data_IF_479266999335
#
_entry.id   IF_479266999335
#
_cell.length_a   1.000
_cell.length_b   1.000
_cell.length_c   1.000
_cell.angle_alpha   90.00
_cell.angle_beta   90.00
_cell.angle_gamma   90.00
#
_symmetry.space_group_name_H-M   'P 1'
#
loop_
_entity.id
_entity.type
_entity.pdbx_description
1 polymer ?
#
# COMPACT_ATOMS: atom_id res chain seq x y z
N UNK A 1 14.41 7.32 -14.65
CA UNK A 1 13.17 8.10 -15.24
C UNK A 1 12.41 7.57 -14.87
N UNK A 2 11.60 8.15 -13.29
CA UNK A 2 10.58 7.81 -12.29
C UNK A 2 9.24 7.42 -12.88
N UNK A 3 9.08 6.57 -13.00
CA UNK A 3 7.17 6.43 -13.04
C UNK A 3 6.90 6.02 -11.49
N UNK A 4 5.60 6.33 -11.30
CA UNK A 4 5.29 6.67 -9.91
C UNK A 4 3.88 6.48 -9.57
N UNK A 5 3.67 6.29 -8.29
CA UNK A 5 2.05 6.64 -7.73
C UNK A 5 1.27 7.56 -7.60
N UNK A 6 2.69 8.37 -6.88
CA UNK A 6 2.11 9.75 -6.54
C UNK A 6 1.91 10.68 -7.52
N UNK A 7 1.30 11.89 -7.35
CA UNK A 7 0.73 12.76 -8.69
C UNK A 7 2.20 13.81 -8.41
N UNK A 8 2.51 13.57 -9.48
CA UNK A 8 4.18 14.36 -9.66
C UNK A 8 3.59 15.65 -10.44
N UNK A 9 2.46 16.40 -10.92
CA UNK A 9 2.59 17.46 -11.35
C UNK A 9 1.90 18.24 -10.01
N UNK A 10 1.31 17.71 -8.67
CA UNK A 10 1.44 18.54 -7.52
C UNK A 10 1.97 18.34 -6.17
N UNK A 11 2.90 17.48 -6.06
CA UNK A 11 4.11 17.31 -5.39
C UNK A 11 5.19 18.17 -5.68
N UNK A 12 5.12 19.46 -4.97
CA UNK A 12 6.19 20.35 -4.79
C UNK A 12 7.62 19.70 -5.37
N UNK A 13 7.93 18.99 -4.25
CA UNK A 13 9.05 18.12 -4.12
C UNK A 13 9.73 17.36 -5.45
N UNK A 14 8.81 17.02 -6.38
CA UNK A 14 9.05 16.35 -7.82
C UNK A 14 9.48 17.54 -8.69
N UNK A 15 8.46 18.23 -8.56
CA UNK A 15 8.82 19.63 -9.52
C UNK A 15 10.14 20.07 -9.21
N UNK A 16 10.99 20.17 -8.01
CA UNK A 16 11.97 20.72 -7.44
C UNK A 16 13.13 19.68 -7.86
N UNK A 17 12.67 18.73 -8.75
CA UNK A 17 14.22 17.80 -8.50
C UNK A 17 14.40 17.35 -10.26
N UNK A 18 12.92 17.71 -11.00
CA UNK A 18 13.21 17.20 -12.42
C UNK A 18 13.58 18.99 -13.25
N UNK A 19 14.27 19.98 -12.97
CA UNK A 19 14.41 21.24 -13.25
C UNK A 19 15.31 21.61 -14.22
N UNK A 20 15.80 21.83 -15.17
CA UNK A 20 16.84 22.67 -15.42
C UNK A 20 16.98 24.28 -15.20
N UNK A 21 18.34 24.50 -14.66
CA UNK A 21 18.63 25.63 -14.23
C UNK A 21 17.79 26.48 -15.75
N UNK A 22 17.47 27.74 -15.20
CA UNK A 22 17.14 28.81 -16.25
C UNK A 22 18.03 30.05 -16.45
N UNK A 23 19.05 29.59 -17.10
CA UNK A 23 19.90 30.53 -17.46
C UNK A 23 21.27 30.66 -15.80
N UNK A 24 21.80 31.99 -15.68
CA UNK A 24 22.94 32.14 -14.78
C UNK A 24 22.44 32.76 -13.92
N UNK A 25 21.59 32.36 -13.12
CA UNK A 25 21.52 32.96 -11.83
C UNK A 25 22.10 32.48 -10.22
N UNK A 26 22.53 34.05 -10.43
CA UNK A 26 23.43 34.68 -9.44
C UNK A 26 22.56 34.05 -7.38
N UNK A 27 23.55 33.54 -6.68
CA UNK A 27 22.84 33.86 -5.27
C UNK A 27 22.11 34.96 -4.37
N UNK A 28 22.88 35.76 -5.33
CA UNK A 28 22.12 37.18 -4.99
C UNK A 28 21.17 37.74 -5.96
N UNK A 29 20.78 37.15 -6.71
CA UNK A 29 19.55 37.66 -7.62
C UNK A 29 18.12 37.70 -6.66
N UNK A 30 17.47 39.09 -6.63
CA UNK A 30 16.30 39.35 -5.96
C UNK A 30 15.42 39.30 -6.47
N UNK A 31 14.02 38.00 -6.49
CA UNK A 31 13.21 38.25 -7.06
C UNK A 31 11.43 38.57 -6.57
N UNK A 32 11.08 39.85 -6.67
CA UNK A 32 9.77 40.04 -6.09
C UNK A 32 8.68 38.63 -6.37
N UNK A 33 8.00 38.30 -5.21
CA UNK A 33 7.03 37.36 -5.64
C UNK A 33 5.61 38.23 -5.09
N UNK A 34 4.85 37.69 -6.01
CA UNK A 34 3.29 38.43 -5.69
C UNK A 34 2.97 37.74 -4.36
N UNK A 35 2.24 38.64 -3.24
CA UNK A 35 2.27 38.28 -1.36
C UNK A 35 1.16 36.88 -1.63
N UNK A 36 1.72 35.83 -1.69
CA UNK A 36 1.27 34.77 -0.89
C UNK A 36 0.04 34.97 0.16
N UNK A 37 -1.03 34.60 0.22
CA UNK A 37 -2.46 34.96 1.20
C UNK A 37 -2.44 33.97 1.81
N UNK A 38 -2.02 33.93 3.33
CA UNK A 38 -2.03 32.72 4.01
C UNK A 38 -3.40 32.30 4.38
N UNK A 39 -4.42 33.05 4.54
CA UNK A 39 -5.99 32.61 5.43
C UNK A 39 -6.81 31.39 4.01
N UNK A 40 -6.06 31.28 3.18
CA UNK A 40 -6.82 30.22 2.25
C UNK A 40 -5.77 29.12 1.70
N UNK A 41 -5.42 28.44 2.90
CA UNK A 41 -4.81 27.21 3.70
C UNK A 41 -5.69 26.58 4.16
N UNK A 42 -6.54 27.06 4.80
CA UNK A 42 -7.26 25.71 6.17
C UNK A 42 -8.24 25.15 5.35
N UNK A 43 -9.21 25.89 4.64
CA UNK A 43 -10.05 25.46 3.87
C UNK A 43 -10.27 24.19 3.03
N UNK A 44 -8.92 24.73 1.92
CA UNK A 44 -8.62 23.91 1.24
C UNK A 44 -7.64 22.57 1.58
N UNK A 45 -7.30 22.05 2.78
CA UNK A 45 -7.25 20.94 3.28
C UNK A 45 -8.03 20.25 3.62
N UNK A 46 -9.49 20.84 3.56
CA UNK A 46 -10.50 19.90 4.08
C UNK A 46 -10.82 19.35 2.61
N UNK A 47 -11.15 20.12 1.88
CA UNK A 47 -11.46 19.90 0.41
C UNK A 47 -10.56 18.73 -0.28
N UNK A 48 -9.50 18.79 0.21
CA UNK A 48 -8.50 17.50 0.34
C UNK A 48 -8.21 16.47 0.29
N UNK A 49 -8.62 16.51 1.34
CA UNK A 49 -9.49 14.93 2.76
C UNK A 49 -10.71 14.30 1.91
N UNK A 50 -11.33 15.60 1.62
CA UNK A 50 -12.63 15.07 1.24
C UNK A 50 -12.51 14.40 -0.23
N UNK A 51 -11.48 15.12 -1.30
CA UNK A 51 -10.98 14.42 -2.93
C UNK A 51 -10.60 13.32 -2.24
N UNK A 52 -9.35 12.95 -1.51
CA UNK A 52 -8.50 11.85 -1.27
C UNK A 52 -9.87 10.61 -1.05
N UNK A 53 -10.81 11.00 -0.21
CA UNK A 53 -12.15 9.89 0.55
C UNK A 53 -13.31 9.54 -0.75
N UNK A 54 -13.27 10.86 -1.51
CA UNK A 54 -14.88 10.62 -2.75
C UNK A 54 -13.93 10.68 -3.96
N UNK A 55 -13.07 10.77 -4.35
CA UNK A 55 -12.59 10.63 -5.54
C UNK A 55 -12.82 11.64 -6.63
N UNK A 56 -13.15 13.23 -6.48
CA UNK A 56 -13.44 14.04 -7.46
C UNK A 56 -12.27 14.34 -7.98
N UNK A 57 -12.04 14.43 -9.41
CA UNK A 57 -11.00 15.09 -10.05
C UNK A 57 -11.21 16.80 -9.74
N UNK A 58 -9.69 17.13 -8.96
CA UNK A 58 -9.45 18.63 -8.37
C UNK A 58 -8.53 19.34 -9.85
N UNK A 59 -9.17 21.01 -9.93
CA UNK A 59 -8.38 21.30 -10.54
C UNK A 59 -6.82 21.75 -10.13
N UNK A 60 -5.71 21.34 -10.71
CA UNK A 60 -4.59 21.66 -10.81
C UNK A 60 -4.04 23.35 -10.40
N UNK A 61 -3.24 23.34 -9.15
CA UNK A 61 -2.89 24.23 -8.99
C UNK A 61 -1.60 24.40 -10.15
N UNK A 62 -1.26 25.75 -10.08
CA UNK A 62 -0.01 25.73 -11.39
C UNK A 62 0.96 25.58 -9.83
N UNK A 63 2.18 25.00 -10.67
CA UNK A 63 3.88 24.65 -9.74
C UNK A 63 4.02 26.17 -9.20
N UNK A 64 4.38 25.92 -8.15
CA UNK A 64 5.15 26.75 -7.15
C UNK A 64 6.61 27.43 -7.75
N UNK A 65 6.41 28.23 -8.75
CA UNK A 65 7.21 28.59 -9.23
C UNK A 65 8.66 29.13 -8.22
N UNK A 66 9.74 28.03 -8.30
CA UNK A 66 11.06 27.60 -7.86
C UNK A 66 11.81 28.85 -9.47
N UNK A 67 11.82 30.30 -9.05
CA UNK A 67 12.53 31.31 -9.67
C UNK A 67 13.86 31.01 -10.14
N UNK A 68 14.12 31.02 -11.51
CA UNK A 68 15.20 30.40 -12.09
C UNK A 68 15.81 29.01 -12.13
N UNK A 69 14.65 28.38 -12.25
CA UNK A 69 14.20 26.95 -12.42
C UNK A 69 13.37 26.48 -13.25
N UNK A 70 13.62 25.65 -14.68
CA UNK A 70 12.18 25.23 -15.40
C UNK A 70 12.41 23.72 -15.84
N UNK A 71 10.97 23.45 -15.24
CA UNK A 71 10.84 21.92 -15.64
C UNK A 71 11.20 20.99 -16.84
N UNK A 72 11.74 20.24 -16.76
CA UNK A 72 12.37 19.87 -17.75
C UNK A 72 11.35 18.89 -18.41
N UNK A 73 10.73 17.99 -17.29
CA UNK A 73 9.77 17.05 -17.82
C UNK A 73 8.41 17.82 -17.87
N UNK A 74 7.36 17.58 -18.30
CA UNK A 74 6.58 18.71 -18.72
C UNK A 74 4.75 17.41 -18.49
N UNK A 75 5.29 16.28 -18.49
CA UNK A 75 4.18 15.51 -18.27
C UNK A 75 4.59 14.10 -17.71
N UNK A 76 3.85 13.62 -16.50
CA UNK A 76 3.70 12.72 -15.75
C UNK A 76 4.54 11.28 -16.49
N UNK A 77 3.89 10.71 -17.86
CA UNK A 77 3.94 9.95 -18.64
C UNK A 77 4.92 9.95 -19.90
N UNK A 78 5.54 8.85 -20.31
CA UNK A 78 6.42 9.02 -21.03
C UNK A 78 6.92 7.62 -21.85
N UNK A 79 7.57 7.82 -22.99
CA UNK A 79 7.75 6.35 -23.66
C UNK A 79 9.20 6.69 -24.61
N UNK A 80 9.98 5.72 -23.94
CA UNK A 80 11.29 5.59 -24.36
C UNK A 80 11.88 4.50 -25.32
N UNK A 81 12.46 4.18 -26.52
CA UNK A 81 12.84 3.35 -27.31
C UNK A 81 14.41 3.05 -26.15
N UNK A 82 14.17 1.55 -25.54
CA UNK A 82 15.64 1.50 -25.17
C UNK A 82 16.75 0.65 -26.13
N UNK A 83 16.24 -0.25 -26.81
CA UNK A 83 16.85 -1.15 -27.20
C UNK A 83 16.01 -1.59 -28.87
N UNK A 84 16.44 -1.76 -29.70
CA UNK A 84 15.68 -2.14 -31.22
C UNK A 84 14.76 -3.30 -30.74
N UNK A 85 13.63 -2.67 -31.07
CA UNK A 85 11.98 -3.20 -31.16
C UNK A 85 11.83 -3.91 -29.25
N UNK A 86 12.22 -2.88 -28.86
CA UNK A 86 11.97 -2.66 -27.25
C UNK A 86 11.38 -1.03 -26.25
N UNK A 87 10.54 -1.04 -26.39
CA UNK A 87 9.97 0.32 -25.30
C UNK A 87 9.61 -0.05 -23.99
N UNK A 88 10.08 1.13 -23.73
CA UNK A 88 9.79 0.82 -22.34
C UNK A 88 8.50 2.68 -21.95
N UNK A 89 7.58 2.21 -21.24
CA UNK A 89 6.61 3.04 -21.00
C UNK A 89 5.97 3.32 -19.61
N UNK A 90 6.23 4.43 -19.32
CA UNK A 90 5.80 5.27 -17.93
C UNK A 90 4.59 5.46 -17.63
N UNK A 91 3.91 4.78 -17.10
CA UNK A 91 2.41 5.24 -17.09
C UNK A 91 1.67 5.93 -15.80
N UNK A 92 1.20 7.35 -15.71
CA UNK A 92 0.60 7.52 -14.37
C UNK A 92 -0.90 7.94 -14.45
N UNK A 93 -1.17 7.10 -13.88
CA UNK A 93 -3.13 7.15 -13.52
C UNK A 93 -3.17 8.26 -12.66
N UNK A 94 -2.76 9.15 -11.92
CA UNK A 94 -3.23 9.90 -11.08
C UNK A 94 -3.73 8.92 -9.94
N UNK A 95 -4.57 10.02 -9.38
CA UNK A 95 -6.14 9.21 -8.55
C UNK A 95 -6.65 8.04 -8.31
N UNK A 96 -7.16 8.00 -9.92
CA UNK A 96 -8.47 7.80 -10.37
C UNK A 96 -7.84 6.53 -12.06
N UNK A 97 -7.45 7.51 -13.20
CA UNK A 97 -7.55 6.66 -14.15
C UNK A 97 -6.69 7.08 -15.08
N UNK A 98 -6.03 6.21 -16.23
CA UNK A 98 -5.37 6.63 -17.17
C UNK A 98 -5.94 7.57 -17.97
N UNK A 99 -5.71 9.16 -18.05
CA UNK A 99 -6.76 9.55 -19.21
C UNK A 99 -6.64 9.86 -20.85
N UNK A 100 -7.55 10.49 -21.11
CA UNK A 100 -7.61 10.06 -22.53
C UNK A 100 -6.43 10.50 -23.70
N UNK A 101 -5.88 11.46 -23.02
CA UNK A 101 -4.56 12.10 -23.94
C UNK A 101 -3.16 11.38 -23.58
N UNK A 102 -3.04 10.75 -22.13
CA UNK A 102 -1.87 9.51 -21.75
C UNK A 102 -2.72 8.79 -22.98
N UNK A 103 -3.95 7.64 -22.85
CA UNK A 103 -4.18 6.81 -23.77
C UNK A 103 -3.91 6.79 -25.42
N UNK A 104 -4.49 8.05 -26.15
CA UNK A 104 -3.91 8.67 -27.15
C UNK A 104 -2.40 8.17 -27.70
N UNK A 105 -1.69 9.24 -26.46
CA UNK A 105 -0.14 9.32 -26.60
C UNK A 105 0.43 8.01 -26.55
N UNK A 106 0.28 6.91 -26.06
CA UNK A 106 0.57 5.65 -25.99
C UNK A 106 -0.31 4.47 -27.06
N UNK A 107 -1.53 5.03 -28.11
CA UNK A 107 -1.94 4.52 -28.79
C UNK A 107 -1.24 4.92 -30.21
N UNK A 108 -0.93 6.21 -30.14
CA UNK A 108 -0.27 6.68 -31.54
C UNK A 108 1.02 5.91 -31.61
N UNK A 109 1.82 5.92 -30.60
CA UNK A 109 3.43 5.34 -30.24
C UNK A 109 3.32 3.80 -30.61
N UNK A 110 2.36 3.28 -30.44
CA UNK A 110 2.14 1.67 -30.41
C UNK A 110 1.81 1.71 -32.21
N UNK A 111 1.26 2.32 -32.96
CA UNK A 111 0.62 2.24 -34.49
C UNK A 111 1.91 2.94 -34.90
N UNK A 112 2.47 3.71 -34.45
CA UNK A 112 3.79 3.70 -35.02
C UNK A 112 5.44 2.97 -34.91
N UNK A 113 4.67 1.82 -34.12
CA UNK A 113 5.91 1.04 -34.07
C UNK A 113 5.35 -0.43 -33.17
N UNK A 114 4.14 -1.26 -34.12
CA UNK A 114 3.65 -2.18 -33.81
C UNK A 114 3.99 -3.59 -33.50
N UNK A 115 5.00 -3.53 -34.32
CA UNK A 115 6.05 -4.68 -33.94
C UNK A 115 7.38 -4.63 -32.27
N UNK A 116 6.99 -3.16 -32.07
CA UNK A 116 7.94 -3.07 -30.48
C UNK A 116 7.22 -3.96 -29.34
N UNK A 117 8.09 -4.78 -28.48
CA UNK A 117 8.04 -4.99 -26.98
C UNK A 117 7.80 -4.08 -26.29
N UNK A 118 6.91 -4.16 -25.13
CA UNK A 118 6.88 -3.59 -24.28
C UNK A 118 7.03 -3.72 -23.02
N UNK A 119 7.99 -3.29 -21.78
CA UNK A 119 8.39 -3.00 -20.78
C UNK A 119 7.30 -1.74 -20.12
N UNK A 120 6.57 -2.25 -19.32
CA UNK A 120 5.49 -1.19 -18.37
C UNK A 120 5.69 -1.11 -17.25
N UNK A 121 6.38 0.27 -16.76
CA UNK A 121 6.24 0.92 -15.71
C UNK A 121 4.88 1.58 -15.27
N UNK A 122 4.20 0.67 -14.21
CA UNK A 122 2.82 1.15 -13.66
C UNK A 122 2.94 1.49 -12.43
N UNK A 123 2.13 2.16 -11.68
CA UNK A 123 2.03 2.48 -10.47
C UNK A 123 1.58 1.16 -9.29
N UNK A 124 0.23 0.65 -9.74
CA UNK A 124 -0.75 0.11 -9.09
C UNK A 124 -0.17 -1.42 -9.91
N UNK A 125 0.19 -2.73 -9.46
CA UNK A 125 0.23 -3.94 -9.74
C UNK A 125 -0.86 -4.59 -10.33
N UNK A 126 -0.79 -5.21 -11.61
CA UNK A 126 -2.14 -5.60 -11.97
C UNK A 126 -2.48 -6.76 -11.27
N UNK A 127 -1.43 -7.41 -10.47
CA UNK A 127 -1.59 -8.64 -9.59
C UNK A 127 -0.78 -8.50 -8.57
N UNK A 128 -1.86 -8.21 -7.43
CA UNK A 128 -1.19 -7.64 -6.23
C UNK A 128 -1.84 -9.02 -5.26
N UNK A 129 -1.18 -9.82 -4.29
CA UNK A 129 -1.15 -10.90 -3.52
C UNK A 129 -1.46 -12.36 -3.90
N UNK A 130 -1.18 -12.59 -5.67
CA UNK A 130 -1.63 -14.14 -6.02
C UNK A 130 -3.15 -13.22 -6.93
N UNK A 131 -3.79 -11.97 -6.63
CA UNK A 131 -5.17 -12.20 -7.51
C UNK A 131 -5.24 -11.14 -8.36
N UNK A 132 -6.20 -10.76 -9.22
CA UNK A 132 -6.16 -9.83 -10.11
C UNK A 132 -6.30 -8.07 -8.66
N UNK A 133 -5.68 -7.19 -9.61
CA UNK A 133 -5.71 -6.16 -8.89
C UNK A 133 -6.91 -4.82 -9.74
N UNK A 134 -7.81 -4.63 -9.46
CA UNK A 134 -8.76 -3.73 -10.18
C UNK A 134 -8.04 -2.53 -11.05
N UNK A 135 -7.36 -2.19 -9.65
CA UNK A 135 -6.70 -0.62 -10.33
C UNK A 135 -5.57 -0.63 -11.29
N UNK A 136 -4.75 -1.76 -11.22
CA UNK A 136 -3.85 -2.51 -12.51
C UNK A 136 -4.17 -2.57 -13.95
N UNK A 137 -5.04 -3.29 -13.70
CA UNK A 137 -6.13 -4.36 -14.57
C UNK A 137 -7.25 -2.99 -15.56
N UNK A 138 -7.50 -2.30 -14.68
CA UNK A 138 -7.97 -1.31 -15.49
C UNK A 138 -6.93 -0.41 -16.05
N UNK A 139 -5.88 0.14 -15.62
CA UNK A 139 -4.75 0.64 -16.60
C UNK A 139 -4.16 -0.13 -17.54
N UNK A 140 -3.98 -1.47 -17.72
CA UNK A 140 -3.74 -2.39 -18.94
C UNK A 140 -4.87 -2.14 -19.77
N UNK A 141 -6.51 -2.08 -19.26
CA UNK A 141 -7.13 -2.35 -20.62
C UNK A 141 -7.31 -0.64 -20.73
N UNK A 142 -7.52 0.45 -20.39
CA UNK A 142 -6.91 1.87 -20.87
C UNK A 142 -5.67 1.91 -21.57
N UNK A 143 -4.71 1.11 -21.88
CA UNK A 143 -3.85 1.58 -22.89
C UNK A 143 -3.65 0.32 -24.03
N UNK A 144 -5.01 -0.82 -23.79
CA UNK A 144 -5.55 -1.94 -24.87
C UNK A 144 -4.12 -3.07 -24.49
N UNK A 145 -3.22 -3.10 -23.70
CA UNK A 145 -2.54 -4.07 -23.36
C UNK A 145 -3.19 -5.37 -22.61
N UNK A 146 -3.23 -6.48 -23.54
CA UNK A 146 -3.70 -7.86 -23.12
C UNK A 146 -2.67 -9.07 -22.71
N UNK A 147 -2.05 -9.44 -21.70
CA UNK A 147 -0.59 -9.94 -21.21
C UNK A 147 -0.39 -11.33 -22.00
N UNK A 148 -1.40 -12.25 -22.18
CA UNK A 148 -1.39 -13.13 -23.46
C UNK A 148 -1.16 -12.71 -25.09
N UNK A 149 -1.39 -11.48 -25.36
CA UNK A 149 -1.29 -11.21 -26.40
C UNK A 149 0.55 -10.27 -27.13
N UNK A 150 0.46 -9.29 -26.23
CA UNK A 150 1.61 -8.24 -25.90
C UNK A 150 2.62 -8.71 -25.18
N UNK A 151 2.46 -9.92 -24.30
CA UNK A 151 3.50 -10.73 -23.56
C UNK A 151 4.60 -9.47 -22.63
N UNK A 152 4.30 -8.63 -21.78
CA UNK A 152 4.93 -7.51 -21.58
C UNK A 152 5.48 -7.88 -20.40
N UNK A 153 6.89 -7.07 -20.33
CA UNK A 153 7.41 -7.04 -18.79
C UNK A 153 6.68 -5.69 -17.96
N UNK A 154 6.28 -6.29 -16.96
CA UNK A 154 5.17 -5.79 -16.40
C UNK A 154 5.95 -5.16 -14.64
N UNK A 155 6.45 -3.41 -14.53
CA UNK A 155 7.43 -3.47 -13.45
C UNK A 155 6.05 -2.42 -12.38
N UNK A 156 6.26 -2.69 -11.18
CA UNK A 156 5.34 -1.87 -10.62
C UNK A 156 6.05 -1.50 -8.89
N UNK A 157 5.16 -0.78 -8.54
CA UNK A 157 5.76 -0.63 -7.02
C UNK A 157 4.24 -0.74 -6.04
N UNK A 158 3.87 0.80 -5.29
CA UNK A 158 2.60 0.52 -4.69
C UNK A 158 2.66 -0.88 -3.30
N UNK A 159 2.78 -1.57 -3.40
CA UNK A 159 2.95 -3.22 -2.82
C UNK A 159 4.09 -3.16 -2.22
N UNK A 160 4.39 -2.88 -1.16
CA UNK A 160 5.77 -2.47 -0.34
C UNK A 160 6.74 -3.97 -0.02
N UNK A 161 6.31 -4.76 -1.18
CA UNK A 161 7.22 -6.57 -0.94
C UNK A 161 7.84 -6.33 -2.21
N UNK A 162 8.32 -7.82 -2.66
CA UNK A 162 9.12 -8.13 -3.55
C UNK A 162 8.58 -9.46 -4.04
N UNK A 163 7.77 -9.38 -5.68
CA UNK A 163 6.91 -10.33 -6.28
C UNK A 163 7.01 -10.70 -7.47
N UNK A 164 7.41 -11.76 -7.75
CA UNK A 164 8.02 -12.03 -9.49
C UNK A 164 6.68 -13.22 -9.31
N UNK A 165 6.03 -13.17 -11.10
CA UNK A 165 4.94 -14.05 -11.16
C UNK A 165 5.08 -13.89 -12.98
N UNK A 166 4.91 -15.03 -13.75
CA UNK A 166 5.17 -15.08 -15.16
C UNK A 166 3.73 -15.72 -15.52
N UNK A 167 3.17 -15.23 -16.95
CA UNK A 167 2.22 -15.70 -17.41
C UNK A 167 2.46 -15.86 -18.98
N UNK A 168 2.41 -17.55 -19.19
CA UNK A 168 3.29 -17.10 -20.42
C UNK A 168 4.93 -16.70 -20.83
N UNK A 169 4.52 -16.04 -22.15
CA UNK A 169 6.42 -15.10 -21.92
C UNK A 169 6.15 -13.37 -21.08
N UNK A 170 4.75 -13.41 -20.77
CA UNK A 170 4.75 -11.98 -20.03
C UNK A 170 5.62 -12.28 -18.76
N UNK A 171 5.72 -11.72 -17.91
CA UNK A 171 6.60 -10.69 -16.48
C UNK A 171 5.95 -9.71 -16.05
N UNK A 172 5.12 -10.51 -14.77
CA UNK A 172 4.99 -8.75 -13.56
C UNK A 172 5.93 -9.04 -12.18
N UNK A 173 6.50 -8.02 -12.19
CA UNK A 173 7.24 -7.66 -10.89
C UNK A 173 7.02 -6.59 -10.12
N UNK A 174 6.48 -6.70 -8.72
CA UNK A 174 6.45 -5.87 -7.89
C UNK A 174 7.58 -5.72 -7.09
N UNK A 175 7.79 -4.92 -6.95
CA UNK A 175 9.57 -4.19 -6.55
C UNK A 175 9.39 -2.53 -5.73
N UNK A 176 8.04 -2.99 -4.76
CA UNK A 176 7.88 -1.49 -3.96
C UNK A 176 8.60 -1.40 -2.72
N UNK A 177 9.45 -2.03 -2.40
CA UNK A 177 10.38 -2.72 -0.82
C UNK A 177 11.41 -0.93 -0.93
N UNK A 178 10.92 0.50 -1.32
CA UNK A 178 11.77 1.39 -1.07
C UNK A 178 12.30 2.00 -0.31
N UNK A 179 11.25 2.21 0.90
CA UNK A 179 11.47 2.23 2.04
C UNK A 179 9.86 2.52 3.08
N UNK A 180 9.09 2.86 2.28
CA UNK A 180 7.81 2.59 3.26
C UNK A 180 7.71 1.56 3.66
N UNK A 181 6.44 1.18 4.70
CA UNK A 181 5.94 0.08 5.57
C UNK A 181 5.81 -1.06 4.93
N UNK A 182 6.63 -1.89 5.23
CA UNK A 182 6.59 -3.43 4.53
C UNK A 182 4.60 -3.71 4.75
N UNK A 183 5.09 -4.78 3.20
CA UNK A 183 3.99 -5.67 3.00
C UNK A 183 4.00 -6.89 2.99
N UNK A 184 2.87 -8.00 4.05
CA UNK A 184 3.00 -8.78 3.86
C UNK A 184 2.71 -9.63 2.33
N UNK A 185 3.80 -10.60 2.04
CA UNK A 185 2.96 -11.94 1.24
C UNK A 185 2.08 -12.48 1.46
N UNK A 186 1.10 -13.15 0.22
CA UNK A 186 0.48 -13.69 1.13
C UNK A 186 0.04 -15.25 1.94
N UNK A 187 -0.25 -15.00 2.90
CA UNK A 187 -0.14 -16.35 3.70
C UNK A 187 -0.73 -17.64 3.25
N UNK A 188 -2.34 -17.31 3.30
CA UNK A 188 -3.63 -18.36 3.15
C UNK A 188 -3.10 -18.42 1.49
N UNK A 189 -2.70 -19.92 0.89
CA UNK A 189 -2.48 -19.78 -0.87
C UNK A 189 -3.05 -21.05 -0.81
N UNK A 190 -3.88 -21.57 -0.32
CA UNK A 190 -4.54 -22.37 -0.79
C UNK A 190 -5.67 -22.03 -1.98
N UNK A 191 -5.22 -22.92 -3.57
CA UNK A 191 -5.75 -22.58 -4.69
C UNK A 191 -5.13 -21.23 -5.59
N UNK A 192 -4.01 -20.52 -5.20
CA UNK A 192 -3.20 -20.26 -6.07
C UNK A 192 -1.74 -20.56 -6.09
N UNK A 193 -1.15 -20.13 -7.61
CA UNK A 193 -0.05 -20.53 -8.20
C UNK A 193 1.09 -19.78 -7.33
N UNK A 194 2.31 -20.50 -6.89
CA UNK A 194 3.51 -19.73 -5.82
C UNK A 194 3.72 -19.05 -6.97
N UNK A 195 4.23 -17.85 -6.53
CA UNK A 195 5.15 -16.93 -7.53
C UNK A 195 6.44 -17.82 -7.52
N UNK A 196 7.47 -16.79 -8.71
CA UNK A 196 8.65 -17.26 -8.95
C UNK A 196 9.52 -17.31 -7.60
N UNK A 197 9.31 -15.65 -7.11
CA UNK A 197 10.57 -14.96 -6.38
C UNK A 197 8.99 -14.39 -5.71
N UNK A 198 9.80 -14.09 -3.97
CA UNK A 198 9.31 -13.09 -3.18
C UNK A 198 10.21 -12.60 -2.42
N UNK A 199 9.65 -11.59 -1.58
CA UNK A 199 10.52 -10.91 -0.63
C UNK A 199 10.00 -9.75 0.25
N UNK A 200 9.31 -10.34 1.56
CA UNK A 200 9.18 -11.65 2.27
C UNK A 200 8.31 -12.64 1.38
N UNK A 201 8.91 -13.74 1.76
CA UNK A 201 8.15 -15.49 1.37
C UNK A 201 6.96 -15.12 2.65
N UNK A 202 6.49 -16.21 2.92
CA UNK A 202 4.69 -16.50 3.93
C UNK A 202 5.19 -16.77 5.15
N UNK A 203 6.37 -17.69 5.13
CA UNK A 203 6.92 -17.99 6.62
C UNK A 203 7.00 -16.89 7.16
N UNK A 204 8.35 -15.54 6.74
CA UNK A 204 8.34 -14.47 7.64
C UNK A 204 6.97 -13.33 7.85
N UNK A 205 6.48 -13.48 7.04
CA UNK A 205 5.24 -12.81 6.38
C UNK A 205 3.49 -13.14 7.33
N UNK A 206 4.04 -14.45 8.05
CA UNK A 206 3.22 -15.11 8.94
C UNK A 206 4.19 -14.64 10.53
N UNK A 207 5.21 -15.01 10.66
CA UNK A 207 6.07 -14.48 11.72
C UNK A 207 5.62 -13.10 11.94
N UNK A 208 5.75 -12.39 11.32
CA UNK A 208 5.06 -11.03 11.59
C UNK A 208 4.00 -10.47 11.73
N UNK A 209 3.39 -11.09 11.12
CA UNK A 209 1.94 -11.02 11.32
C UNK A 209 1.46 -11.62 12.88
N UNK A 210 2.31 -12.35 13.55
CA UNK A 210 1.69 -12.88 14.92
C UNK A 210 2.02 -12.25 15.85
N UNK A 211 2.95 -10.55 15.76
CA UNK A 211 3.62 -10.11 16.78
C UNK A 211 2.69 -8.97 16.46
N UNK A 212 1.67 -8.49 15.66
CA UNK A 212 1.02 -7.06 15.40
C UNK A 212 -0.31 -7.18 16.72
N UNK A 213 -0.67 -7.98 16.92
CA UNK A 213 -1.63 -7.50 18.84
C UNK A 213 -0.66 -6.82 19.31
N UNK A 214 0.57 -7.66 19.83
CA UNK A 214 1.46 -6.77 20.79
C UNK A 214 2.14 -5.90 20.54
N UNK A 215 2.14 -5.53 19.65
CA UNK A 215 2.88 -4.21 18.46
C UNK A 215 1.72 -3.13 18.74
N UNK A 216 0.92 -3.52 18.34
CA UNK A 216 -0.32 -2.53 18.78
C UNK A 216 -0.53 -2.39 20.13
N UNK A 217 -0.86 -2.86 20.80
CA UNK A 217 -1.28 -3.28 22.21
C UNK A 217 0.25 -2.11 23.07
N UNK A 218 1.54 -2.21 22.82
CA UNK A 218 2.73 -1.61 22.82
C UNK A 218 2.67 0.46 21.77
N UNK A 219 1.80 0.28 21.50
CA UNK A 219 1.71 2.03 20.98
C UNK A 219 2.71 1.41 20.21
N UNK A 220 3.33 1.16 19.16
CA UNK A 220 4.35 0.79 18.03
C UNK A 220 3.64 1.68 16.92
N UNK A 221 2.37 1.56 16.79
CA UNK A 221 1.41 2.14 16.07
C UNK A 221 1.14 3.73 16.16
N UNK A 222 1.33 3.98 17.77
CA UNK A 222 0.76 4.97 18.09
C UNK A 222 -0.26 4.81 18.98
N UNK A 223 -1.18 5.31 19.79
CA UNK A 223 -1.76 5.27 20.60
C UNK A 223 -3.18 5.67 20.23
N UNK A 224 -3.31 5.31 18.96
CA UNK A 224 -5.00 6.20 18.36
C UNK A 224 -6.51 5.21 18.43
N UNK A 225 -5.99 3.34 18.37
CA UNK A 225 -6.74 2.75 19.24
C UNK A 225 -6.99 2.53 20.67
N UNK A 226 -6.10 2.95 21.28
CA UNK A 226 -6.39 2.70 22.93
C UNK A 226 -6.99 4.08 23.48
N UNK A 227 -6.76 5.21 22.56
CA UNK A 227 -7.93 6.38 22.45
C UNK A 227 -9.23 5.98 22.01
N UNK A 228 -9.56 5.65 20.86
CA UNK A 228 -10.46 4.99 20.35
C UNK A 228 -11.47 4.18 21.45
N UNK A 229 -10.72 3.12 21.97
CA UNK A 229 -11.20 2.09 22.53
C UNK A 229 -11.16 2.55 24.19
N UNK A 230 -10.97 3.40 24.93
CA UNK A 230 -11.03 4.16 25.73
C UNK A 230 -12.72 5.29 25.60
N UNK A 231 -12.35 5.81 24.44
CA UNK A 231 -13.77 6.70 24.52
C UNK A 231 -15.01 5.28 24.24
N UNK A 232 -14.57 4.72 23.59
CA UNK A 232 -15.83 3.00 23.69
C UNK A 232 -16.31 2.88 24.50
N UNK A 233 -15.54 2.88 25.49
CA UNK A 233 -15.69 2.61 27.17
C UNK A 233 -16.19 3.31 28.17
N UNK A 234 -16.19 4.88 27.94
CA UNK A 234 -16.96 6.12 28.45
C UNK A 234 -18.58 5.46 29.29
N UNK A 235 -19.84 5.29 28.47
CA UNK A 235 -20.67 4.97 28.49
C UNK A 235 -20.71 3.48 29.30
N UNK A 236 -19.47 2.38 29.48
CA UNK A 236 -19.90 1.48 30.27
C UNK A 236 -19.51 1.66 31.92
N UNK A 237 -18.13 2.85 31.22
CA UNK A 237 -17.68 3.78 32.96
C UNK A 237 -18.84 4.49 33.57
N UNK A 238 -19.66 5.31 32.71
CA UNK A 238 -20.90 6.21 33.51
C UNK A 238 -22.07 5.60 33.49
N UNK A 239 -22.39 4.30 33.28
CA UNK A 239 -23.44 3.10 33.86
C UNK A 239 -23.37 2.45 35.08
N UNK A 240 -21.60 2.17 34.88
CA UNK A 240 -21.35 0.97 36.80
C UNK A 240 -21.30 2.86 37.86
N UNK A 241 -20.92 3.79 37.27
CA UNK A 241 -20.99 4.80 38.67
C UNK A 241 -22.62 5.13 38.71
N UNK A 242 -23.47 4.71 37.71
CA UNK A 242 -24.82 5.31 37.96
C UNK A 242 -25.31 4.04 38.72
N UNK A 243 -24.34 3.03 39.30
CA UNK A 243 -24.85 2.19 39.99
C UNK A 243 -25.46 0.41 39.41
N UNK A 244 -25.79 0.89 37.74
CA UNK A 244 -26.43 -0.10 36.94
C UNK A 244 -25.40 -1.13 36.68
N UNK A 245 -25.57 -2.01 36.74
CA UNK A 245 -24.80 -3.34 35.91
C UNK A 245 -23.94 -3.41 34.77
N UNK A 246 -24.55 -2.25 33.63
CA UNK A 246 -23.61 -2.29 32.48
C UNK A 246 -23.92 -3.03 31.21
N UNK A 247 -25.00 -4.23 31.76
CA UNK A 247 -25.14 -5.67 30.20
C UNK A 247 -25.56 -4.92 28.94
N UNK A 248 -26.56 -3.78 29.47
CA UNK A 248 -26.86 -3.81 28.28
C UNK A 248 -26.18 -2.35 27.14
N UNK A 249 -25.33 -1.93 27.81
CA UNK A 249 -24.38 -0.49 27.52
C UNK A 249 -23.28 -1.60 26.80
N UNK A 250 -22.44 -2.53 27.36
CA UNK A 250 -22.07 -3.49 26.91
C UNK A 250 -21.92 -4.47 25.92
N UNK A 251 -23.81 -5.00 25.98
CA UNK A 251 -24.08 -5.22 24.88
C UNK A 251 -24.04 -4.65 23.37
N UNK A 252 -24.69 -2.79 23.68
CA UNK A 252 -24.63 -2.34 22.26
C UNK A 252 -23.31 -2.02 22.00
N UNK A 253 -21.58 -1.75 22.56
CA UNK A 253 -20.66 -1.83 22.74
C UNK A 253 -20.25 -2.80 21.62
N UNK A 254 -20.39 -4.15 22.41
CA UNK A 254 -20.04 -5.36 21.91
C UNK A 254 -20.62 -5.21 20.15
N UNK A 255 -22.00 -4.61 19.55
CA UNK A 255 -22.47 -4.62 18.80
C UNK A 255 -22.00 -3.71 17.41
N UNK A 256 -21.39 -2.49 18.08
CA UNK A 256 -20.53 -1.58 17.61
C UNK A 256 -19.14 -2.16 17.15
N UNK A 257 -18.44 -2.26 18.30
CA UNK A 257 -17.73 -3.25 17.69
C UNK A 257 -17.46 -4.65 16.30
N UNK A 258 -18.31 -5.40 16.43
CA UNK A 258 -18.60 -6.06 15.70
C UNK A 258 -19.00 -5.23 14.46
N UNK A 259 -19.53 -4.56 14.17
CA UNK A 259 -20.09 -3.42 12.69
C UNK A 259 -18.69 -2.75 12.29
N UNK A 260 -17.81 -2.10 13.65
CA UNK A 260 -16.63 -1.62 12.57
C UNK A 260 -15.70 -2.76 12.18
N UNK A 261 -15.57 -3.59 12.95
CA UNK A 261 -14.62 -4.69 12.60
C UNK A 261 -15.14 -5.15 11.48
N UNK A 262 -16.36 -5.33 11.26
CA UNK A 262 -16.81 -5.63 9.95
C UNK A 262 -16.84 -5.05 8.71
N UNK A 263 -16.96 -3.71 9.05
CA UNK A 263 -16.08 -2.67 8.07
C UNK A 263 -15.02 -2.53 7.62
N UNK A 264 -13.95 -2.86 8.56
CA UNK A 264 -12.84 -2.78 8.12
C UNK A 264 -12.34 -4.07 7.57
N UNK A 265 -13.08 -5.14 7.57
CA UNK A 265 -12.61 -6.24 7.18
C UNK A 265 -12.85 -6.01 5.86
N UNK A 266 -13.87 -5.34 5.35
CA UNK A 266 -14.76 -5.10 4.12
C UNK A 266 -15.83 -6.08 3.59
N UNK A 267 -17.26 -5.86 3.82
CA UNK A 267 -18.25 -6.48 3.57
C UNK A 267 -18.58 -6.85 1.92
N UNK A 268 -17.41 -6.31 1.00
CA UNK A 268 -18.11 -6.60 -0.11
C UNK A 268 -16.92 -8.02 -0.99
N UNK A 269 -16.80 -8.36 0.21
CA UNK A 269 -15.45 -10.03 -0.08
C UNK A 269 -16.32 -11.30 -0.55
N UNK A 270 -15.91 -12.19 -0.94
CA UNK A 270 -16.34 -13.26 -1.71
C UNK A 270 -16.10 -14.39 -0.09
N UNK A 271 -15.32 -13.94 0.91
CA UNK A 271 -15.30 -14.01 2.06
C UNK A 271 -16.00 -13.49 3.43
N UNK A 272 -17.35 -12.89 3.10
CA UNK A 272 -18.03 -11.97 4.28
C UNK A 272 -18.30 -12.87 5.06
N UNK A 273 -18.76 -14.19 5.16
CA UNK A 273 -19.43 -15.09 6.09
C UNK A 273 -18.01 -14.91 7.34
N UNK A 274 -17.08 -15.43 6.64
CA UNK A 274 -15.62 -15.56 7.52
C UNK A 274 -15.25 -14.17 8.02
N UNK A 275 -15.63 -12.96 7.58
CA UNK A 275 -14.98 -12.04 8.09
C UNK A 275 -16.07 -11.06 9.04
N UNK A 276 -17.18 -11.52 8.79
CA UNK A 276 -18.61 -11.24 10.04
C UNK A 276 -18.18 -11.87 10.77
N UNK A 277 -18.16 -13.39 11.28
CA UNK A 277 -17.67 -14.30 12.19
C UNK A 277 -16.26 -13.88 13.02
N UNK A 278 -15.23 -13.27 12.74
CA UNK A 278 -14.50 -12.89 13.40
C UNK A 278 -14.54 -11.83 13.67
N UNK A 279 -15.35 -10.42 12.99
CA UNK A 279 -15.48 -9.38 13.42
C UNK A 279 -16.69 -9.54 14.65
N UNK A 280 -17.79 -10.27 14.46
CA UNK A 280 -18.99 -11.06 15.93
C UNK A 280 -17.57 -11.41 17.06
N UNK A 281 -16.31 -12.25 16.69
CA UNK A 281 -16.05 -12.54 17.71
C UNK A 281 -15.18 -11.48 18.44
N UNK A 282 -14.59 -10.54 17.77
CA UNK A 282 -13.84 -9.50 18.06
C UNK A 282 -14.67 -8.41 18.65
N UNK A 283 -15.93 -8.06 18.33
CA UNK A 283 -16.92 -7.65 18.92
C UNK A 283 -17.58 -7.80 20.40
N UNK A 284 -17.58 -9.24 20.56
CA UNK A 284 -18.05 -9.77 21.70
C UNK A 284 -16.92 -10.12 22.58
N UNK A 285 -15.26 -9.85 22.34
CA UNK A 285 -14.52 -9.75 23.24
C UNK A 285 -14.25 -7.88 23.68
N UNK A 286 -14.71 -7.32 22.94
CA UNK A 286 -14.45 -5.88 22.99
C UNK A 286 -15.47 -5.60 23.88
N UNK A 287 -16.69 -5.69 23.38
CA UNK A 287 -17.51 -5.21 24.57
C UNK A 287 -17.85 -5.59 25.85
N UNK A 288 -17.89 -7.44 25.46
CA UNK A 288 -17.99 -8.38 26.77
C UNK A 288 -17.02 -8.23 27.94
N UNK A 289 -15.62 -8.22 27.04
CA UNK A 289 -14.59 -8.65 28.48
C UNK A 289 -14.56 -7.43 28.90
N UNK A 290 -14.62 -6.34 28.84
CA UNK A 290 -15.15 -4.93 29.79
C UNK A 290 -16.15 -5.09 30.65
N UNK A 291 -16.97 -5.88 30.51
CA UNK A 291 -17.98 -6.25 31.41
C UNK A 291 -17.63 -7.16 32.28
N UNK A 292 -17.16 -8.46 31.89
CA UNK A 292 -16.42 -9.08 33.08
C UNK A 292 -15.60 -8.24 33.67
N UNK A 293 -14.28 -8.09 33.63
CA UNK A 293 -13.07 -6.98 34.23
C UNK A 293 -13.62 -6.25 35.38
N UNK A 294 -15.31 -5.48 35.09
CA UNK A 294 -15.49 -4.53 35.76
C UNK A 294 -16.11 -4.70 37.01
N UNK A 295 -16.90 -6.51 36.54
CA UNK A 295 -17.69 -7.22 37.61
C UNK A 295 -16.54 -8.25 38.32
N UNK A 296 -15.37 -8.84 37.94
CA UNK A 296 -14.59 -9.17 38.64
C UNK A 296 -13.62 -8.04 39.35
N UNK A 297 -13.20 -6.83 39.29
CA UNK A 297 -12.82 -6.17 39.94
C UNK A 297 -13.88 -5.31 41.11
N UNK A 298 -15.32 -5.27 40.84
CA UNK A 298 -15.88 -4.60 42.19
C UNK A 298 -16.16 -5.92 43.00
N UNK A 299 -16.01 -7.29 42.65
CA UNK A 299 -15.68 -8.57 43.40
C UNK A 299 -14.40 -8.25 43.58
N UNK A 300 -13.10 -8.76 43.48
CA UNK A 300 -12.07 -8.68 44.22
C UNK A 300 -11.51 -7.32 44.88
N UNK A 301 -12.13 -6.22 45.07
CA UNK A 301 -11.67 -4.71 45.34
C UNK A 301 -12.83 -4.58 46.34
N UNK A 302 -13.75 -5.32 46.30
CA UNK A 302 -14.97 -5.17 47.29
C UNK A 302 -14.04 -5.21 48.75
N UNK A 303 -14.80 -3.98 49.96
CA UNK A 303 -14.37 -3.37 50.81
C UNK A 303 -13.00 -2.65 50.70
N UNK A 304 -12.43 -2.33 49.49
CA UNK A 304 -10.40 -2.24 49.74
C UNK A 304 -11.14 -0.92 48.63
N UNK A 305 -11.68 -0.86 47.97
CA UNK A 305 -11.83 0.69 47.25
C UNK A 305 -13.14 0.76 46.97
N UNK A 306 -13.79 2.42 46.86
CA UNK A 306 -14.78 2.39 46.95
C UNK A 306 -15.41 2.53 45.58
N UNK A 307 -16.24 2.26 45.17
CA UNK A 307 -17.13 2.11 44.20
C UNK A 307 -16.61 3.21 42.59
N UNK A 308 -16.66 4.18 43.17
CA UNK A 308 -15.94 4.90 42.19
C UNK A 308 -14.45 4.70 41.67
N UNK A 309 -13.59 4.50 42.44
CA UNK A 309 -12.67 4.12 42.40
C UNK A 309 -12.44 2.49 41.60
N UNK A 310 -13.11 1.58 41.80
CA UNK A 310 -13.60 0.49 41.21
C UNK A 310 -13.29 0.64 39.81
N UNK A 311 -14.81 1.83 39.58
CA UNK A 311 -14.95 1.51 37.91
C UNK A 311 -13.89 2.08 37.18
N UNK A 312 -13.13 3.48 37.87
CA UNK A 312 -11.74 3.75 36.93
C UNK A 312 -10.66 2.74 36.81
N UNK A 313 -10.22 1.71 38.09
CA UNK A 313 -9.78 1.03 37.47
C UNK A 313 -9.92 0.10 36.84
N UNK A 314 -11.13 -0.42 37.00
CA UNK A 314 -11.80 -1.66 35.71
C UNK A 314 -11.72 -1.13 34.30
N UNK A 315 -12.06 0.47 33.89
CA UNK A 315 -12.28 0.88 32.93
C UNK A 315 -10.97 1.01 32.78
N UNK A 316 -9.51 1.32 33.08
CA UNK A 316 -8.02 1.48 32.56
C UNK A 316 -7.69 -0.29 32.97
N UNK A 317 -7.73 -1.10 33.17
CA UNK A 317 -7.75 -2.63 33.03
C UNK A 317 -8.41 -2.82 31.68
N UNK A 318 -9.61 -2.29 31.06
CA UNK A 318 -10.20 -3.00 30.20
C UNK A 318 -9.99 -2.70 28.56
N UNK A 319 -8.70 -1.80 28.17
CA UNK A 319 -8.23 -0.91 27.67
C UNK A 319 -7.42 -1.97 26.65
N UNK A 320 -6.22 -2.55 27.36
CA UNK A 320 -5.28 -2.99 27.01
C UNK A 320 -5.65 -4.29 26.38
N UNK A 321 -6.07 -4.99 27.40
CA UNK A 321 -7.23 -6.26 26.51
C UNK A 321 -7.77 -6.49 25.24
N UNK A 322 -8.90 -5.75 25.24
CA UNK A 322 -9.37 -5.22 24.00
C UNK A 322 -8.34 -4.38 22.61
N UNK A 323 -7.25 -4.25 23.22
CA UNK A 323 -6.38 -3.53 21.87
C UNK A 323 -5.72 -4.87 21.32
N UNK A 324 -5.56 -5.77 22.24
CA UNK A 324 -4.80 -7.47 22.06
C UNK A 324 -5.53 -7.73 21.46
N UNK A 325 -6.98 -7.96 21.73
CA UNK A 325 -8.50 -8.31 20.68
C UNK A 325 -8.53 -7.78 19.50
N UNK A 326 -8.21 -6.76 18.88
CA UNK A 326 -8.55 -5.82 18.22
C UNK A 326 -7.53 -6.08 17.10
N UNK A 327 -5.91 -5.97 18.01
CA UNK A 327 -4.82 -6.44 16.88
C UNK A 327 -4.54 -7.82 16.60
N UNK A 328 -5.30 -8.61 17.25
CA UNK A 328 -5.97 -10.50 17.28
C UNK A 328 -7.08 -10.58 16.01
N UNK A 329 -7.55 -9.52 15.41
CA UNK A 329 -8.61 -9.78 14.38
C UNK A 329 -7.88 -9.02 13.36
N UNK A 330 -6.75 -8.25 13.16
CA UNK A 330 -6.38 -7.71 11.98
C UNK A 330 -4.94 -8.80 11.51
N UNK A 331 -4.74 -9.41 12.46
CA UNK A 331 -3.61 -10.79 12.98
C UNK A 331 -4.58 -11.91 11.83
N UNK A 332 -5.76 -12.16 12.33
CA UNK A 332 -6.41 -13.12 11.06
C UNK A 332 -6.99 -13.07 9.75
N UNK A 333 -7.15 -11.77 9.78
CA UNK A 333 -7.43 -11.66 8.43
C UNK A 333 -6.60 -11.27 7.35
N UNK A 334 -5.10 -10.91 8.23
CA UNK A 334 -4.09 -11.18 6.96
C UNK A 334 -3.41 -12.47 6.90
N UNK A 335 -3.45 -13.28 7.99
CA UNK A 335 -3.29 -14.79 7.90
C UNK A 335 -3.95 -15.70 7.02
N UNK A 336 -5.78 -14.93 7.08
CA UNK A 336 -6.19 -15.78 6.43
C UNK A 336 -6.42 -15.04 4.64
N UNK A 337 -5.82 -14.02 4.65
CA UNK A 337 -5.84 -13.03 3.30
C UNK A 337 -6.49 -12.67 2.70
N UNK A 338 -7.51 -12.06 3.59
CA UNK A 338 -8.83 -11.54 3.41
C UNK A 338 -8.22 -9.79 3.41
N UNK A 339 -7.20 -9.19 3.87
CA UNK A 339 -6.98 -7.87 4.09
C UNK A 339 -5.13 -8.10 4.29
N UNK A 340 -4.87 -6.94 3.95
CA UNK A 340 -3.20 -7.33 3.26
C UNK A 340 -2.78 -5.81 4.08
N UNK A 341 -3.15 -4.70 3.53
CA UNK A 341 -3.00 -3.82 4.39
C UNK A 341 -2.46 -3.24 5.93
N UNK A 342 -3.42 -3.30 6.65
CA UNK A 342 -3.88 -2.53 7.56
C UNK A 342 -2.84 -3.67 8.25
N UNK A 343 -2.63 -4.59 8.83
CA UNK A 343 -2.20 -5.24 9.69
C UNK A 343 -0.21 -4.42 9.92
N UNK A 344 -0.17 -4.83 8.74
CA UNK A 344 1.38 -4.51 8.49
C UNK A 344 1.86 -3.22 8.59
N UNK A 345 0.84 -2.51 8.79
CA UNK A 345 1.42 -0.36 8.66
C UNK A 345 1.51 -0.31 10.10
N UNK A 346 1.06 -0.96 11.28
CA UNK A 346 1.02 -1.03 12.43
C UNK A 346 2.05 -1.85 13.27
N UNK A 347 3.18 -2.70 12.11
CA UNK A 347 4.14 -3.09 12.59
C UNK A 347 5.56 -1.99 12.43
N UNK A 348 5.20 -0.77 11.24
CA UNK A 348 6.57 -0.11 11.19
C UNK A 348 7.69 -0.96 10.89
N UNK A 349 7.71 -2.15 10.25
CA UNK A 349 8.82 -3.12 9.94
C UNK A 349 9.96 -2.52 9.54
N UNK A 350 11.61 -2.09 9.56
CA UNK A 350 11.96 -1.45 8.54
C UNK A 350 12.88 -2.25 7.40
N UNK A 351 12.15 -3.11 7.99
CA UNK A 351 12.78 -4.53 6.97
C UNK A 351 12.66 -4.90 5.76
N UNK A 352 13.16 -5.92 5.45
CA UNK A 352 12.94 -6.39 4.12
C UNK A 352 12.74 -5.77 2.82
N UNK A 353 13.66 -4.58 2.99
CA UNK A 353 13.86 -3.70 1.96
C UNK A 353 14.87 -4.55 0.47
N UNK A 354 14.81 -3.73 -0.66
CA UNK A 354 14.86 -4.21 -2.05
C UNK A 354 15.38 -3.09 -2.78
N UNK A 355 16.21 -4.03 -3.88
CA UNK A 355 16.38 -3.05 -5.14
C UNK A 355 16.61 -4.11 -6.14
N UNK A 356 15.58 -3.72 -7.60
CA UNK A 356 16.03 -4.36 -8.79
C UNK A 356 16.82 -3.59 -9.72
N UNK A 357 17.45 -4.01 -10.16
CA UNK A 357 18.43 -3.33 -11.15
C UNK A 357 17.93 -4.31 -12.27
N UNK A 358 18.16 -3.66 -13.75
CA UNK A 358 18.12 -4.08 -14.76
C UNK A 358 18.96 -3.98 -15.66
N UNK A 359 19.13 -4.98 -16.63
CA UNK A 359 20.41 -5.13 -17.51
C UNK A 359 19.15 -5.12 -19.29
N UNK A 360 19.39 -3.68 -19.73
CA UNK A 360 18.68 -4.16 -21.54
C UNK A 360 19.51 -4.80 -22.19
N UNK A 361 19.85 -5.64 -22.64
CA UNK A 361 20.43 -6.14 -23.91
C UNK A 361 20.73 -5.51 -25.01
N UNK A 362 21.51 -5.00 -25.41
CA UNK A 362 22.05 -4.29 -26.63
C UNK A 362 21.14 -4.43 -28.44
N UNK A 363 20.88 -5.85 -28.16
CA UNK A 363 20.36 -6.01 -29.33
C UNK A 363 18.56 -5.80 -29.18
N UNK A 364 18.37 -5.93 -27.94
CA UNK A 364 17.03 -5.57 -27.19
C UNK A 364 16.32 -7.25 -27.14
N UNK A 365 16.97 -8.33 -27.04
CA UNK A 365 16.84 -9.74 -27.29
C UNK A 365 16.26 -10.18 -25.68
N UNK A 366 16.85 -9.20 -25.02
CA UNK A 366 15.92 -9.79 -23.06
C UNK A 366 16.45 -8.66 -22.66
N UNK A 367 16.08 -8.36 -20.82
CA UNK A 367 16.19 -8.26 -20.17
C UNK A 367 16.82 -8.69 -18.74
N UNK A 368 17.81 -8.40 -18.27
CA UNK A 368 18.50 -9.21 -17.00
C UNK A 368 18.00 -8.50 -16.09
N UNK A 369 17.26 -9.32 -15.24
CA UNK A 369 17.03 -8.63 -13.59
C UNK A 369 17.51 -9.05 -12.48
N UNK A 370 18.25 -8.47 -11.77
CA UNK A 370 18.59 -9.09 -10.05
C UNK A 370 17.70 -7.94 -9.15
N UNK A 371 17.70 -9.37 -7.99
CA UNK A 371 17.26 -8.04 -7.07
C UNK A 371 18.03 -8.68 -5.84
N UNK A 372 18.56 -7.16 -4.89
CA UNK A 372 19.54 -7.25 -3.88
C UNK A 372 18.62 -6.73 -2.90
N UNK A 373 18.08 -7.88 -1.91
CA UNK A 373 17.66 -7.38 -0.55
C UNK A 373 18.43 -6.90 1.14
N UNK A 374 17.94 -6.55 1.23
CA UNK A 374 17.89 -6.26 2.89
C UNK A 374 16.80 -6.83 4.17
N UNK A 375 17.25 -7.92 5.18
CA UNK A 375 16.28 -8.16 5.68
C UNK A 375 16.21 -7.45 7.13
N UNK A 376 17.24 -6.90 7.76
CA UNK A 376 17.44 -6.00 8.40
C UNK A 376 18.17 -4.79 8.02
N UNK A 377 17.33 -3.32 7.88
CA UNK A 377 17.92 -2.83 7.28
C UNK A 377 18.72 -1.76 8.70
N UNK A 378 18.28 -1.58 9.96
CA UNK A 378 18.76 -0.92 11.33
C UNK A 378 20.34 -1.63 11.57
N UNK A 379 20.43 -2.95 11.47
CA UNK A 379 21.55 -3.70 11.56
C UNK A 379 22.44 -3.44 9.94
N UNK A 380 23.44 -2.81 10.66
CA UNK A 380 24.91 -2.44 9.66
C UNK A 380 25.35 -4.27 9.08
N UNK A 381 25.20 -4.92 10.07
CA UNK A 381 26.30 -6.16 9.34
C UNK A 381 25.20 -6.69 8.99
N UNK A 382 24.24 -6.75 8.45
CA UNK A 382 22.98 -7.52 7.86
C UNK A 382 23.57 -7.55 6.56
N UNK A 383 23.62 -8.71 6.07
CA UNK A 383 24.06 -9.04 4.88
C UNK A 383 23.05 -8.84 3.34
N UNK A 384 24.06 -8.47 2.52
CA UNK A 384 22.52 -7.73 1.23
C UNK A 384 22.41 -9.57 0.59
N UNK A 385 21.45 -9.69 0.49
CA UNK A 385 21.05 -10.97 0.00
C UNK A 385 20.66 -10.98 -1.46
N UNK A 386 21.56 -12.15 -3.10
CA UNK A 386 20.81 -12.20 -3.89
C UNK A 386 18.85 -12.53 -3.79
N UNK A 387 17.87 -11.74 -3.83
CA UNK A 387 16.57 -12.09 -3.65
C UNK A 387 15.90 -12.93 -4.74
N UNK A 388 16.86 -12.53 -6.06
CA UNK A 388 16.20 -13.13 -7.22
C UNK A 388 17.13 -12.80 -8.48
N UNK A 389 16.87 -13.49 -9.23
CA UNK A 389 17.83 -13.45 -10.88
C UNK A 389 16.79 -13.89 -11.84
N UNK A 390 16.32 -12.54 -12.69
CA UNK A 390 15.51 -13.67 -13.89
C UNK A 390 16.42 -13.33 -15.61
N UNK A 391 15.20 -13.68 -16.40
CA UNK A 391 15.85 -12.99 -17.40
C UNK A 391 14.33 -13.10 -18.08
N UNK A 392 13.81 -11.86 -18.82
CA UNK A 392 12.69 -11.62 -19.68
C UNK A 392 13.25 -11.81 -21.13
N UNK A 393 12.64 -12.28 -21.64
CA UNK A 393 12.84 -12.54 -23.09
C UNK A 393 11.86 -11.50 -24.10
N UNK A 394 12.59 -10.68 -25.00
CA UNK A 394 11.42 -9.94 -25.51
C UNK A 394 10.78 -10.90 -26.47
N UNK A 395 9.32 -10.96 -26.85
CA UNK A 395 8.36 -11.93 -27.43
C UNK A 395 8.84 -11.16 -29.03
N UNK A 396 8.87 -9.78 -29.26
CA UNK A 396 9.16 -9.53 -30.78
C UNK A 396 10.19 -9.47 -31.21
N UNK A 397 11.52 -9.94 -30.57
CA UNK A 397 12.70 -9.89 -31.09
C UNK A 397 12.87 -10.68 -32.15
N UNK A 398 13.29 -10.70 -33.12
CA UNK A 398 13.36 -12.23 -34.25
C UNK A 398 14.94 -12.17 -33.72
N UNK A 399 15.86 -13.20 -33.56
CA UNK A 399 16.78 -14.13 -33.69
C UNK A 399 16.99 -15.50 -34.13
N UNK A 400 17.54 -15.83 -34.74
CA UNK A 400 18.36 -16.78 -35.43
C UNK A 400 17.12 -17.91 -35.40
N UNK A 401 16.12 -18.41 -34.86
CA UNK A 401 15.71 -19.62 -34.28
C UNK A 401 14.59 -20.42 -35.84
N UNK A 402 14.24 -18.87 -36.42
CA UNK A 402 13.38 -18.78 -37.47
C UNK A 402 14.14 -19.68 -38.81
N UNK A 403 15.49 -19.22 -38.70
CA UNK A 403 16.60 -20.11 -39.54
C UNK A 403 16.66 -21.96 -39.53
N UNK A 404 15.99 -21.99 -38.48
CA UNK A 404 16.38 -24.07 -38.56
C UNK A 404 15.28 -24.07 -38.75
N UNK A 405 14.06 -23.84 -39.15
CA UNK A 405 12.95 -24.57 -39.77
C UNK A 405 12.65 -24.37 -40.76
N UNK A 406 13.63 -23.71 -41.90
CA UNK A 406 13.41 -23.52 -43.42
C UNK A 406 14.76 -23.65 -44.10
N UNK A 407 14.95 -25.38 -44.07
CA UNK A 407 15.99 -25.95 -44.57
C UNK A 407 15.57 -27.30 -44.75
#
# INVERSE_FOLDING_TARGET
>A
IPGNHDWYDGLDGFARMFRARSGKVDRASIVTADRVDPNTQLGKVIDWVEAFRVGHHVAKRPTLPLFGYDPVQRSSYWCLRLAPGLDIWGVDRQLRAVNYRQRQFFLEHRNDCPDAATILVISDPAFAHLTDNPIGQRILQALGIEIERDEPLILTGDIHHYCRQSFGRAMHVIAGGGGAFLHPARIARKGFDAPEAEFPGPRSSLALAMQVPWQIAGGRAGFVVHVALALLYLPILGSFLAGSDGSVVATLVALFGTVACAMLGGWRQRHAYLILTLAFLTGAWVGGLPFLIFHAVRLLASGRLGATAQAFVAYGASIYPAVLGFGAFLMALTILGLEHNQAFSSLAHPGYKHFLRLRVRRDGSAVDGWVLGKIDTLDPKAEIVLVDRFTWNNPRHRGADDAATTR
#
